data_IF_412067969564
#
_entry.id   IF_412067969564
#
_cell.length_a   1.000
_cell.length_b   1.000
_cell.length_c   1.000
_cell.angle_alpha   90.00
_cell.angle_beta   90.00
_cell.angle_gamma   90.00
#
_symmetry.space_group_name_H-M   'P 1'
#
loop_
_entity.id
_entity.type
_entity.pdbx_description
1 polymer ?
#
# COMPACT_ATOMS: atom_id res chain seq x y z
N UNK A 1 -2.05 -2.08 -20.18
CA UNK A 1 -1.13 -2.87 -20.86
C UNK A 1 -1.83 -3.90 -21.06
N UNK A 2 -1.74 -5.04 -22.29
CA UNK A 2 -2.32 -6.01 -22.89
C UNK A 2 -1.48 -7.49 -22.01
N UNK A 3 -0.74 -7.04 -21.70
CA UNK A 3 0.23 -8.15 -21.34
C UNK A 3 -0.33 -8.38 -19.67
N UNK A 4 -0.54 -7.61 -18.93
CA UNK A 4 -0.98 -8.14 -17.24
C UNK A 4 -2.86 -7.45 -17.50
N UNK A 5 -3.63 -7.95 -18.08
CA UNK A 5 -4.84 -7.64 -17.99
C UNK A 5 -5.50 -8.44 -16.36
N UNK A 6 -6.79 -8.27 -15.98
CA UNK A 6 -7.27 -8.88 -14.99
C UNK A 6 -7.72 -10.28 -15.18
N UNK A 7 -7.45 -10.77 -16.60
CA UNK A 7 -7.55 -12.04 -16.62
C UNK A 7 -6.58 -12.87 -16.54
N UNK A 8 -5.10 -12.36 -16.90
CA UNK A 8 -3.91 -12.83 -17.03
C UNK A 8 -3.35 -12.58 -15.43
N UNK A 9 -4.13 -11.76 -14.70
CA UNK A 9 -3.65 -12.02 -13.28
C UNK A 9 -4.72 -12.88 -12.34
N UNK A 10 -6.07 -12.96 -13.11
CA UNK A 10 -6.82 -13.81 -12.24
C UNK A 10 -6.27 -15.21 -12.62
N UNK A 11 -5.35 -15.38 -13.50
CA UNK A 11 -5.24 -16.87 -13.68
C UNK A 11 -3.69 -17.43 -13.11
N UNK A 12 -3.15 -16.31 -12.76
CA UNK A 12 -1.87 -16.42 -12.02
C UNK A 12 -2.26 -16.49 -10.28
N UNK A 13 -3.46 -15.72 -9.75
CA UNK A 13 -4.10 -16.26 -8.37
C UNK A 13 -5.02 -17.46 -8.43
N UNK A 14 -5.66 -18.21 -9.46
CA UNK A 14 -5.87 -19.57 -9.37
C UNK A 14 -4.95 -20.52 -9.72
N UNK A 15 -3.36 -20.11 -10.07
CA UNK A 15 -1.99 -21.18 -9.87
C UNK A 15 -1.64 -21.03 -8.54
N UNK A 16 -1.66 -19.50 -7.86
CA UNK A 16 -1.07 -19.56 -6.30
C UNK A 16 -1.74 -20.16 -5.20
N UNK A 17 -3.18 -20.18 -5.65
CA UNK A 17 -4.20 -20.87 -4.32
C UNK A 17 -3.76 -22.42 -4.36
N UNK A 18 -3.15 -22.73 -5.50
CA UNK A 18 -3.19 -24.31 -5.52
C UNK A 18 -2.15 -24.64 -4.04
N UNK A 19 -1.40 -23.99 -3.93
CA UNK A 19 0.16 -24.16 -3.26
C UNK A 19 -0.34 -23.02 -2.05
N UNK A 20 -0.74 -21.73 -2.04
CA UNK A 20 -0.70 -21.30 -0.69
C UNK A 20 -2.09 -21.05 -0.13
N UNK A 21 -2.39 -20.77 1.01
CA UNK A 21 -3.47 -20.47 1.90
C UNK A 21 -4.48 -19.21 1.44
N UNK A 22 -3.01 -17.70 1.48
CA UNK A 22 -3.53 -16.57 1.39
C UNK A 22 -2.56 -16.15 0.34
N UNK A 23 -3.75 -15.67 -1.07
CA UNK A 23 -3.30 -14.86 -1.49
C UNK A 23 -3.10 -13.82 -1.77
N UNK A 24 -1.69 -12.59 -2.16
CA UNK A 24 -2.38 -11.08 -1.31
C UNK A 24 -1.52 -10.94 -2.91
N UNK A 25 -2.59 -9.61 -3.44
CA UNK A 25 -2.11 -8.72 -4.90
C UNK A 25 -1.39 -7.17 -4.72
N UNK A 26 -0.14 -6.58 -5.06
CA UNK A 26 0.13 -5.22 -5.03
C UNK A 26 0.32 -5.05 -6.83
N UNK A 27 -0.96 -4.80 -7.37
CA UNK A 27 -1.38 -4.17 -8.62
C UNK A 27 -1.43 -2.89 -8.66
N UNK A 28 -1.81 -2.27 -9.75
CA UNK A 28 -2.60 -0.76 -10.43
C UNK A 28 -4.40 -0.75 -9.63
N UNK A 29 -4.40 -0.01 -9.56
CA UNK A 29 -6.14 0.50 -9.12
C UNK A 29 -6.77 -0.50 -10.54
N UNK A 30 -7.78 -0.81 -9.75
CA UNK A 30 -8.60 -1.26 -10.65
C UNK A 30 -10.37 -1.23 -10.56
N UNK A 31 -11.64 -1.31 -11.42
CA UNK A 31 -12.95 -1.53 -10.57
C UNK A 31 -13.69 -2.17 -9.56
N UNK A 32 -14.54 -2.28 -9.27
CA UNK A 32 -15.35 -3.07 -7.92
C UNK A 32 -15.31 -4.90 -8.59
N UNK A 33 -15.53 -4.69 -10.11
CA UNK A 33 -15.96 -5.78 -10.75
C UNK A 33 -14.65 -6.38 -10.66
N UNK A 34 -13.24 -5.50 -11.24
CA UNK A 34 -12.10 -6.51 -11.49
C UNK A 34 -12.15 -7.60 -10.31
N UNK A 35 -12.08 -6.62 -8.75
CA UNK A 35 -11.39 -7.12 -7.81
C UNK A 35 -12.57 -8.21 -7.09
N UNK A 36 -14.03 -8.04 -7.76
CA UNK A 36 -14.66 -9.60 -7.48
C UNK A 36 -14.24 -10.71 -8.15
N UNK A 37 -14.15 -10.43 -9.56
CA UNK A 37 -13.40 -11.40 -10.20
C UNK A 37 -12.09 -11.94 -9.68
N UNK A 38 -10.98 -11.27 -9.25
CA UNK A 38 -9.80 -11.47 -8.71
C UNK A 38 -10.30 -12.03 -7.77
N UNK A 39 -10.49 -12.19 -6.74
CA UNK A 39 -11.27 -12.54 -5.61
C UNK A 39 -11.98 -13.88 -5.37
N UNK A 40 -12.49 -14.32 -6.91
CA UNK A 40 -13.13 -15.21 -7.20
C UNK A 40 -12.35 -16.27 -7.87
N UNK A 41 -10.94 -15.42 -8.44
CA UNK A 41 -9.81 -16.26 -8.30
C UNK A 41 -8.76 -16.70 -7.78
N UNK A 42 -9.42 -16.58 -6.60
CA UNK A 42 -8.91 -16.79 -5.06
C UNK A 42 -7.86 -16.20 -4.20
N UNK A 43 -7.81 -14.76 -4.97
CA UNK A 43 -7.21 -13.35 -4.08
C UNK A 43 -7.79 -13.30 -3.02
N UNK A 44 -7.40 -12.85 -1.39
CA UNK A 44 -7.96 -12.40 -0.60
C UNK A 44 -7.12 -11.00 -0.24
N UNK A 45 -6.41 -10.38 -0.59
CA UNK A 45 -6.27 -9.09 -0.57
C UNK A 45 -5.20 -8.19 -1.45
N UNK A 46 -5.54 -6.74 -1.63
CA UNK A 46 -5.12 -5.88 -2.43
C UNK A 46 -3.85 -4.78 -1.71
N UNK A 47 -2.98 -4.82 -1.83
CA UNK A 47 -1.87 -3.79 -1.98
C UNK A 47 -2.07 -2.69 -2.76
N UNK A 48 -2.47 -1.27 -2.43
CA UNK A 48 -2.57 0.25 -3.44
C UNK A 48 -1.99 0.57 -2.80
N UNK A 49 -0.49 1.60 -3.10
CA UNK A 49 0.08 2.59 -2.78
C UNK A 49 -0.87 3.66 -2.87
N UNK A 50 -0.75 4.75 -2.03
CA UNK A 50 -1.78 5.99 -2.60
C UNK A 50 -0.31 6.93 -2.84
N UNK A 51 0.82 7.02 -2.42
CA UNK A 51 2.50 7.28 -3.09
C UNK A 51 2.26 8.26 -2.34
N UNK A 52 1.27 9.38 -2.40
CA UNK A 52 1.33 11.05 -1.58
C UNK A 52 0.14 11.04 -1.29
N UNK A 53 -0.48 11.83 -0.19
CA UNK A 53 -1.66 11.97 0.24
C UNK A 53 -2.34 13.94 -0.08
N UNK A 54 -1.19 14.61 -0.84
CA UNK A 54 -1.19 15.96 -1.90
C UNK A 54 -1.26 16.13 -3.29
N UNK A 55 -2.36 16.23 -3.26
CA UNK A 55 -3.05 15.95 -4.68
C UNK A 55 -2.70 17.05 -5.75
N UNK A 56 -1.47 17.92 -5.24
CA UNK A 56 -0.92 18.85 -6.30
C UNK A 56 0.39 18.49 -6.67
N UNK A 57 0.88 18.17 -5.49
CA UNK A 57 2.24 16.78 -5.62
C UNK A 57 1.67 16.04 -6.38
N UNK A 58 0.84 15.02 -6.25
CA UNK A 58 0.47 14.02 -7.15
C UNK A 58 0.53 14.14 -8.30
N UNK A 59 -0.23 14.81 -9.02
CA UNK A 59 -0.38 15.34 -10.00
C UNK A 59 0.55 15.79 -10.98
N UNK A 60 1.69 16.49 -10.20
CA UNK A 60 2.94 16.80 -11.17
C UNK A 60 4.04 15.47 -10.75
N UNK A 61 3.68 14.49 -10.66
CA UNK A 61 4.53 13.26 -10.48
C UNK A 61 3.71 11.80 -10.86
N UNK A 62 2.51 12.29 -11.78
CA UNK A 62 1.38 11.23 -12.00
C UNK A 62 1.16 12.23 -13.31
N UNK A 63 2.34 12.08 -14.38
CA UNK A 63 1.50 12.47 -15.69
C UNK A 63 0.83 11.58 -16.25
N UNK A 64 0.73 10.53 -16.49
CA UNK A 64 0.03 9.86 -16.96
C UNK A 64 0.14 8.32 -16.67
N UNK A 65 -0.88 7.35 -17.38
CA UNK A 65 -1.34 5.87 -17.28
C UNK A 65 -2.43 5.66 -15.73
N UNK A 66 -2.51 4.73 -15.53
CA UNK A 66 -3.14 4.58 -14.30
C UNK A 66 -3.18 4.80 -13.26
N UNK A 67 -2.07 5.60 -12.55
CA UNK A 67 -1.46 5.81 -11.60
C UNK A 67 -2.43 7.68 -11.73
N UNK A 68 -2.53 8.21 -13.08
CA UNK A 68 -2.75 10.07 -12.89
C UNK A 68 -4.15 9.78 -12.10
N UNK A 69 -5.04 9.48 -12.04
CA UNK A 69 -6.27 10.33 -11.54
C UNK A 69 -6.39 10.15 -10.30
N UNK A 70 -5.64 10.87 -9.06
CA UNK A 70 -5.48 10.96 -7.99
C UNK A 70 -6.91 10.44 -7.11
N UNK A 71 -8.47 10.36 -7.24
CA UNK A 71 -9.45 9.95 -6.51
C UNK A 71 -9.15 8.46 -6.50
N UNK A 72 -9.38 8.14 -7.85
CA UNK A 72 -9.68 6.46 -8.56
C UNK A 72 -8.64 6.15 -7.58
N UNK A 73 -7.23 6.19 -7.52
CA UNK A 73 -6.17 5.72 -7.00
C UNK A 73 -6.45 5.94 -5.34
N UNK A 74 -6.71 6.84 -4.84
CA UNK A 74 -7.05 6.79 -3.40
C UNK A 74 -8.76 6.04 -3.38
N UNK A 75 -9.21 5.84 -3.71
CA UNK A 75 -10.79 4.92 -3.04
C UNK A 75 -10.41 3.13 -4.08
N UNK A 76 -9.03 3.16 -4.47
CA UNK A 76 -8.96 2.15 -4.92
C UNK A 76 -9.32 0.51 -3.60
N UNK A 77 -8.67 0.98 -2.72
CA UNK A 77 -9.11 0.00 -1.16
C UNK A 77 -10.55 -0.27 -0.88
N UNK A 78 -11.20 0.80 -1.07
CA UNK A 78 -12.71 0.71 -0.83
C UNK A 78 -13.29 -0.26 -1.74
N UNK A 79 -12.69 -0.09 -3.38
CA UNK A 79 -13.56 -0.64 -4.07
C UNK A 79 -12.93 -2.29 -4.05
N UNK A 80 -11.58 -2.52 -3.41
CA UNK A 80 -11.57 -3.60 -3.43
C UNK A 80 -12.36 -4.35 -2.48
N UNK A 81 -12.52 -3.49 -0.85
CA UNK A 81 -13.50 -4.25 0.11
C UNK A 81 -15.07 -4.38 -1.05
N UNK A 82 -15.55 -3.74 -1.55
CA UNK A 82 -16.47 -3.69 -2.65
C UNK A 82 -16.24 -4.71 -3.41
N UNK A 83 -15.43 -4.89 -4.16
CA UNK A 83 -15.72 -6.41 -4.69
C UNK A 83 -14.86 -7.94 -3.80
N UNK A 84 -15.32 -7.50 -2.67
CA UNK A 84 -15.10 -9.02 -1.59
C UNK A 84 -13.97 -9.37 -0.81
N UNK A 85 -12.56 -8.31 -1.45
CA UNK A 85 -11.82 -8.73 -0.83
C UNK A 85 -11.74 -8.72 0.66
N UNK A 86 -10.73 -9.45 1.52
CA UNK A 86 -10.85 -9.82 2.60
C UNK A 86 -10.09 -8.65 3.50
N UNK A 87 -8.95 -8.42 2.83
CA UNK A 87 -8.13 -7.04 3.22
C UNK A 87 -7.47 -6.88 2.52
N UNK A 88 -7.16 -5.51 3.10
CA UNK A 88 -6.35 -3.88 2.15
C UNK A 88 -5.29 -3.54 2.80
N UNK A 89 -4.49 -3.21 2.14
CA UNK A 89 -2.76 -2.79 2.53
C UNK A 89 -2.39 -1.08 2.01
N UNK A 90 -2.31 -0.46 2.98
CA UNK A 90 -2.40 0.86 2.86
C UNK A 90 -0.59 1.53 2.58
N UNK A 91 -0.41 2.42 2.02
CA UNK A 91 0.63 3.16 2.19
C UNK A 91 0.93 4.26 1.41
N UNK A 92 1.35 5.21 1.91
CA UNK A 92 2.52 6.72 1.29
C UNK A 92 4.06 6.79 1.34
N UNK A 93 4.73 6.79 -0.30
CA UNK A 93 6.25 6.86 -0.69
C UNK A 93 6.63 7.85 0.19
N UNK A 94 6.94 7.42 1.84
CA UNK A 94 7.22 8.40 2.73
C UNK A 94 8.59 9.01 1.94
N UNK A 95 8.53 10.92 1.94
CA UNK A 95 9.59 11.69 1.19
C UNK A 95 9.39 12.47 -0.12
N UNK A 96 8.25 11.75 -0.60
CA UNK A 96 7.17 12.41 -1.71
C UNK A 96 7.66 13.67 -1.79
N UNK A 97 6.38 13.86 -0.41
CA UNK A 97 6.19 15.11 0.25
C UNK A 97 6.30 15.34 1.65
N UNK A 98 5.43 16.02 2.32
CA UNK A 98 5.78 16.12 3.94
C UNK A 98 5.49 14.85 4.73
N UNK A 99 6.57 13.84 5.06
CA UNK A 99 5.77 12.55 5.59
C UNK A 99 5.27 12.20 6.55
N UNK A 100 4.48 13.46 7.39
CA UNK A 100 4.57 13.34 8.81
C UNK A 100 2.60 13.81 8.56
N UNK A 101 2.58 14.37 6.95
CA UNK A 101 1.46 14.54 6.77
C UNK A 101 0.88 13.08 5.55
N UNK A 102 1.68 12.61 5.07
CA UNK A 102 1.40 11.49 4.31
C UNK A 102 1.11 10.25 5.13
N UNK A 103 2.00 10.24 6.49
CA UNK A 103 2.11 9.10 7.55
C UNK A 103 0.32 9.14 8.15
N UNK A 104 0.19 10.21 8.38
CA UNK A 104 -0.87 11.30 9.38
C UNK A 104 -2.48 10.41 7.96
N UNK A 105 -2.40 10.80 7.17
CA UNK A 105 -3.22 10.81 5.86
C UNK A 105 -3.79 9.04 5.40
N UNK A 106 -2.19 8.48 5.66
CA UNK A 106 -2.53 7.15 5.24
C UNK A 106 -3.25 6.38 6.38
N UNK A 107 -2.75 6.71 7.87
CA UNK A 107 -3.38 6.10 8.76
C UNK A 107 -5.46 6.75 9.10
N UNK A 108 -5.39 7.84 8.68
CA UNK A 108 -6.68 8.23 9.32
C UNK A 108 -7.53 7.44 7.65
N UNK A 109 -7.27 7.34 6.54
CA UNK A 109 -7.45 6.58 5.57
C UNK A 109 -7.87 5.22 5.70
N UNK A 110 -6.83 4.46 6.15
CA UNK A 110 -7.43 3.14 7.11
C UNK A 110 -8.12 3.06 8.20
N UNK A 111 -7.85 4.13 8.87
CA UNK A 111 -9.05 4.24 10.56
C UNK A 111 -10.49 3.79 9.88
N UNK A 112 -10.63 5.40 8.87
CA UNK A 112 -12.10 5.80 8.28
C UNK A 112 -12.67 4.40 8.17
N UNK A 113 -11.71 3.70 6.74
CA UNK A 113 -11.96 2.21 6.03
C UNK A 113 -12.76 1.68 6.52
N UNK A 114 -11.86 1.20 7.53
CA UNK A 114 -11.95 -0.03 8.80
C UNK A 114 -13.30 0.16 9.74
N UNK A 115 -13.72 1.29 9.71
CA UNK A 115 -14.80 1.38 10.22
C UNK A 115 -16.03 1.72 9.51
N UNK A 116 -15.89 1.75 8.26
CA UNK A 116 -17.30 1.60 7.31
C UNK A 116 -17.07 0.14 6.99
N UNK A 117 -15.90 -0.60 7.23
CA UNK A 117 -16.02 -1.92 6.81
C UNK A 117 -15.14 -2.71 8.11
N UNK A 118 -16.21 -3.23 8.78
CA UNK A 118 -15.30 -3.63 10.13
C UNK A 118 -14.85 -4.73 10.22
N UNK A 119 -14.99 -5.64 9.32
CA UNK A 119 -14.21 -7.10 8.49
C UNK A 119 -13.25 -7.08 8.23
N UNK A 120 -12.58 -6.31 7.26
CA UNK A 120 -11.96 -5.54 6.89
C UNK A 120 -10.31 -5.89 7.72
N UNK A 121 -8.90 -6.72 7.27
CA UNK A 121 -8.20 -6.80 7.85
C UNK A 121 -7.68 -5.93 7.14
N UNK A 122 -6.39 -4.91 7.67
CA UNK A 122 -6.07 -3.59 7.53
C UNK A 122 -4.22 -4.10 7.67
N UNK A 123 -3.99 -3.71 6.81
CA UNK A 123 -2.43 -3.53 6.41
C UNK A 123 -1.53 -2.45 6.34
N UNK A 124 -0.51 -2.15 7.14
CA UNK A 124 0.17 -0.89 6.54
C UNK A 124 1.70 -1.07 6.27
N UNK A 125 2.09 -0.32 5.18
CA UNK A 125 3.75 -0.42 4.59
C UNK A 125 4.02 0.92 4.71
N UNK A 126 5.41 1.05 5.02
CA UNK A 126 6.31 1.82 4.78
C UNK A 126 7.23 2.16 4.55
N UNK A 127 6.86 2.18 2.98
CA UNK A 127 8.17 2.22 1.89
C UNK A 127 8.19 3.57 2.22
N UNK A 128 10.05 4.57 2.09
CA UNK A 128 10.53 5.21 2.24
C UNK A 128 11.04 5.72 0.64
N UNK A 129 11.30 7.19 0.01
CA UNK A 129 11.64 6.83 -0.91
C UNK A 129 13.55 7.18 -0.51
N UNK A 130 13.86 6.52 -1.98
CA UNK A 130 15.07 6.03 -1.33
C UNK A 130 16.13 6.90 -3.01
N UNK A 131 17.14 6.95 -3.16
CA UNK A 131 18.31 7.40 -3.98
C UNK A 131 18.35 6.81 -5.63
N UNK A 132 17.73 7.02 -6.72
CA UNK A 132 17.49 5.89 -7.67
C UNK A 132 18.91 6.45 -8.47
N UNK A 133 19.65 5.10 -8.81
CA UNK A 133 20.88 5.39 -9.94
C UNK A 133 20.37 6.76 -11.17
N UNK A 134 21.06 7.42 -11.37
CA UNK A 134 20.94 8.50 -12.23
C UNK A 134 20.03 9.99 -11.81
N UNK A 135 19.18 9.56 -10.89
CA UNK A 135 18.29 10.64 -10.31
C UNK A 135 19.46 11.16 -8.64
N UNK A 136 20.26 11.67 -8.18
CA UNK A 136 20.45 12.09 -7.24
C UNK A 136 20.09 13.02 -6.25
N UNK A 137 19.17 13.95 -7.14
CA UNK A 137 17.97 15.64 -6.71
C UNK A 137 17.00 14.65 -6.14
N UNK A 138 16.64 13.59 -6.02
CA UNK A 138 15.26 12.97 -5.57
C UNK A 138 16.64 12.60 -4.18
N UNK A 139 16.62 13.19 -3.00
CA UNK A 139 16.90 12.66 -1.99
C UNK A 139 16.05 12.95 -0.83
N UNK A 140 15.65 12.06 -0.43
CA UNK A 140 15.09 12.00 0.88
C UNK A 140 15.82 12.58 2.04
N UNK A 141 15.99 13.79 2.08
CA UNK A 141 16.73 14.05 3.66
C UNK A 141 15.56 13.99 4.68
N UNK A 142 14.29 13.66 4.34
CA UNK A 142 13.77 13.69 5.78
C UNK A 142 13.15 12.58 6.48
N UNK A 143 13.59 11.74 5.86
CA UNK A 143 12.99 10.28 6.30
C UNK A 143 14.03 9.36 6.21
N UNK A 144 14.66 9.48 7.60
CA UNK A 144 15.92 8.49 7.82
C UNK A 144 14.98 6.80 8.74
N UNK A 145 15.79 6.45 9.42
CA UNK A 145 15.76 5.19 10.25
C UNK A 145 14.73 5.90 11.20
N UNK A 146 14.82 6.82 12.30
CA UNK A 146 14.31 6.90 13.17
C UNK A 146 13.07 7.87 12.78
N UNK A 147 12.90 8.38 11.82
CA UNK A 147 11.65 9.09 11.79
C UNK A 147 11.11 7.58 11.09
N UNK A 148 11.15 6.87 10.52
CA UNK A 148 10.18 5.42 9.81
C UNK A 148 10.02 4.78 11.48
N UNK A 149 11.10 4.63 11.63
CA UNK A 149 10.75 3.88 13.75
C UNK A 149 9.37 4.21 14.47
N UNK A 150 9.31 5.78 14.16
CA UNK A 150 8.22 7.07 14.77
C UNK A 150 7.06 6.40 13.95
N UNK A 151 6.70 6.97 12.74
CA UNK A 151 5.65 6.14 12.31
C UNK A 151 4.94 4.57 12.09
N UNK A 152 6.39 3.94 12.11
CA UNK A 152 5.85 2.62 12.72
C UNK A 152 5.37 2.13 13.79
N UNK A 153 6.28 3.21 14.83
CA UNK A 153 5.52 2.72 16.39
C UNK A 153 3.88 3.78 16.52
N UNK A 154 3.59 4.61 16.20
CA UNK A 154 2.37 5.74 15.68
C UNK A 154 1.55 4.36 15.19
N UNK A 155 1.54 3.78 13.73
CA UNK A 155 0.87 3.09 13.61
C UNK A 155 0.08 1.76 14.02
N UNK A 156 1.58 1.40 15.10
CA UNK A 156 1.11 0.14 15.92
C UNK A 156 0.36 0.25 16.87
N UNK A 157 0.38 1.83 17.61
CA UNK A 157 -0.25 2.61 18.45
C UNK A 157 -1.84 2.83 18.20
N UNK A 158 -1.58 3.47 17.03
CA UNK A 158 -3.13 4.07 16.34
C UNK A 158 -3.79 3.03 16.07
N UNK A 159 -3.63 2.08 15.71
CA UNK A 159 -4.26 0.72 15.02
C UNK A 159 -3.73 -0.63 15.37
N UNK A 160 -3.64 -0.96 16.57
CA UNK A 160 -2.80 -2.03 17.32
C UNK A 160 -2.95 -3.23 16.70
N UNK A 161 -3.67 -3.53 15.77
CA UNK A 161 -4.27 -4.83 15.28
C UNK A 161 -3.66 -5.31 13.93
N UNK A 162 -3.91 -4.01 13.11
CA UNK A 162 -3.04 -3.76 11.63
C UNK A 162 -1.91 -4.53 11.64
N UNK A 163 -1.81 -5.04 10.47
CA UNK A 163 -0.41 -5.69 10.21
C UNK A 163 0.39 -4.70 9.41
N UNK A 164 1.50 -4.45 9.79
CA UNK A 164 3.10 -3.84 9.89
C UNK A 164 4.07 -3.82 8.59
N UNK A 165 3.90 -4.20 7.60
CA UNK A 165 5.13 -4.85 6.31
C UNK A 165 6.39 -3.70 6.22
N UNK A 166 7.53 -3.91 7.17
CA UNK A 166 8.42 -3.80 6.71
C UNK A 166 9.39 -3.83 5.06
N UNK A 167 9.65 -2.70 4.60
CA UNK A 167 10.29 -2.64 3.20
C UNK A 167 11.76 -3.67 3.37
N UNK A 168 11.95 -4.74 2.07
CA UNK A 168 12.79 -5.53 2.12
C UNK A 168 14.20 -4.38 1.63
N UNK A 169 13.68 -2.84 1.72
CA UNK A 169 14.89 -2.09 1.23
C UNK A 169 15.64 -1.28 2.03
N UNK A 170 14.95 -1.67 3.17
CA UNK A 170 15.60 -1.46 4.43
C UNK A 170 16.87 -2.28 4.98
N UNK A 171 17.88 -1.78 5.39
CA UNK A 171 18.73 -2.39 6.12
C UNK A 171 18.47 -3.82 6.62
N UNK A 172 19.13 -4.86 6.99
CA UNK A 172 18.74 -6.14 7.64
C UNK A 172 19.35 -5.96 9.38
N UNK A 173 19.74 -4.89 9.08
CA UNK A 173 20.04 -4.34 11.25
C UNK A 173 18.40 -3.72 11.81
N UNK A 174 18.20 -2.62 11.07
CA UNK A 174 16.57 -1.77 10.73
C UNK A 174 15.60 -3.00 10.96
N UNK A 175 15.51 -3.93 9.85
CA UNK A 175 14.57 -4.88 9.76
C UNK A 175 14.44 -5.83 10.89
N UNK A 176 15.64 -6.23 11.10
CA UNK A 176 15.68 -7.58 12.77
C UNK A 176 15.14 -6.58 13.81
N UNK A 177 15.81 -5.60 14.21
CA UNK A 177 15.19 -4.99 15.30
C UNK A 177 14.15 -4.05 15.56
N UNK A 178 13.28 -4.34 14.11
CA UNK A 178 11.83 -3.16 14.28
C UNK A 178 10.86 -4.07 14.31
N UNK A 179 11.74 -5.59 13.69
CA UNK A 179 10.39 -6.60 13.63
C UNK A 179 9.78 -6.90 15.01
N UNK A 180 10.63 -6.95 16.10
CA UNK A 180 11.24 -7.95 17.55
C UNK A 180 9.78 -6.35 18.45
N UNK A 181 9.90 -5.40 17.87
CA UNK A 181 9.46 -4.31 18.88
C UNK A 181 7.88 -3.52 18.26
N UNK A 182 7.54 -3.67 16.68
CA UNK A 182 6.28 -2.79 16.11
C UNK A 182 5.87 -3.48 15.00
N UNK A 183 6.47 -4.49 14.34
CA UNK A 183 5.78 -5.03 13.01
C UNK A 183 5.47 -6.13 13.56
#
# INVERSE_FOLDING_TARGET
PTMSDVHYIGAACRLARKYFRVVGLEVYPMDSSDYAYLHQCGADFVTVFQETYAPDKYGQLHLGGRKRIFPYRFNAQERALQGGMRGVGFAALLGLDDFRRDALATGLHAYLLQRKYPQAEIAFSCPRLRPIINNEQINPKDVHERQLLQIICAYRIFMPFASLTISSRECARFRDNVVGLAA
#
